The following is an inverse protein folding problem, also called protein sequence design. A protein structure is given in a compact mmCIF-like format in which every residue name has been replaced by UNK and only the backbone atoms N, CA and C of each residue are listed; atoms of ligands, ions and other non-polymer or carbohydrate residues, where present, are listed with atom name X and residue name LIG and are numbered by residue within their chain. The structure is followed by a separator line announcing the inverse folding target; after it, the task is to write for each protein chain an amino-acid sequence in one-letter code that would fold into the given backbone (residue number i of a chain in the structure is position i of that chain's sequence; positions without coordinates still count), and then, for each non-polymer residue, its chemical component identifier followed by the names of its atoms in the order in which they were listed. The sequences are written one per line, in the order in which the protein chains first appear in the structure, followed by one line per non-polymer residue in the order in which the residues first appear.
data_IF_698202404375
#
_entry.id   IF_698202404375
#
_cell.length_a   1.000
_cell.length_b   1.000
_cell.length_c   1.000
_cell.angle_alpha   90.00
_cell.angle_beta   90.00
_cell.angle_gamma   90.00
#
_symmetry.space_group_name_H-M   'P 1'
#
loop_
_entity.id
_entity.type
_entity.pdbx_description
1 polymer ?
#
# COMPACT_ATOMS: atom_id res chain seq x y z
N UNK A 1 -39.35 30.62 -25.50
CA UNK A 1 -38.17 29.74 -26.12
C UNK A 1 -37.68 28.62 -24.90
N UNK A 2 -37.49 29.51 -23.90
CA UNK A 2 -36.32 29.02 -22.66
C UNK A 2 -37.41 28.47 -21.78
N UNK A 3 -38.38 28.58 -21.61
CA UNK A 3 -39.87 28.18 -20.28
C UNK A 3 -40.52 26.66 -21.63
N UNK A 4 -39.84 26.69 -22.44
CA UNK A 4 -40.10 25.47 -23.61
C UNK A 4 -39.51 24.12 -23.39
N UNK A 5 -38.07 24.61 -22.90
CA UNK A 5 -36.99 23.84 -23.19
C UNK A 5 -36.60 23.41 -21.59
N UNK A 6 -37.25 24.46 -20.77
CA UNK A 6 -37.09 23.80 -19.33
C UNK A 6 -38.07 22.57 -18.92
N UNK A 7 -39.85 22.60 -19.49
CA UNK A 7 -40.71 21.80 -19.12
C UNK A 7 -40.53 20.45 -19.87
N UNK A 8 -39.61 20.67 -21.61
CA UNK A 8 -38.93 19.51 -21.57
C UNK A 8 -38.16 18.52 -21.17
N UNK A 9 -36.90 19.03 -20.62
CA UNK A 9 -36.33 18.25 -19.56
C UNK A 9 -36.91 18.32 -18.45
N UNK A 10 -37.59 19.01 -17.78
CA UNK A 10 -38.14 17.90 -16.23
C UNK A 10 -39.16 16.57 -16.84
N UNK A 11 -39.87 16.91 -18.15
CA UNK A 11 -40.61 15.76 -18.30
C UNK A 11 -39.73 14.32 -18.62
N UNK A 12 -38.31 14.82 -19.22
CA UNK A 12 -37.17 14.09 -19.23
C UNK A 12 -36.94 13.14 -18.44
N UNK A 13 -37.21 14.06 -17.29
CA UNK A 13 -36.51 13.63 -15.85
C UNK A 13 -37.43 12.15 -15.39
N UNK A 14 -38.86 12.72 -15.55
CA UNK A 14 -39.82 11.78 -14.95
C UNK A 14 -39.96 10.47 -16.12
N UNK A 15 -39.71 10.60 -17.64
CA UNK A 15 -39.82 9.59 -18.29
C UNK A 15 -38.73 8.48 -17.84
N UNK A 16 -37.37 9.53 -17.65
CA UNK A 16 -36.50 8.22 -17.56
C UNK A 16 -36.36 7.60 -16.20
N UNK A 17 -37.00 8.17 -15.08
CA UNK A 17 -37.63 7.57 -14.15
C UNK A 17 -38.31 6.31 -14.03
N UNK A 18 -39.85 6.60 -14.95
CA UNK A 18 -40.71 6.02 -15.39
C UNK A 18 -39.64 4.58 -16.30
N UNK A 19 -39.23 4.50 -17.30
CA UNK A 19 -38.96 3.71 -17.91
C UNK A 19 -38.02 2.77 -17.28
N UNK A 20 -37.09 3.22 -16.32
CA UNK A 20 -36.11 2.64 -15.33
C UNK A 20 -36.94 1.87 -14.14
N UNK A 21 -38.29 1.88 -13.86
CA UNK A 21 -39.17 1.28 -13.16
C UNK A 21 -40.06 0.59 -13.70
N UNK A 22 -39.98 0.32 -14.96
CA UNK A 22 -41.19 -0.47 -15.92
C UNK A 22 -40.84 -1.62 -15.32
N UNK A 23 -41.78 -2.82 -15.73
CA UNK A 23 -41.47 -4.32 -16.08
C UNK A 23 -40.34 -4.69 -16.60
N UNK A 24 -40.06 -3.83 -17.82
CA UNK A 24 -39.02 -4.62 -18.94
C UNK A 24 -38.51 -2.85 -19.17
N UNK A 25 -37.54 -2.59 -18.81
CA UNK A 25 -36.44 -1.19 -18.38
C UNK A 25 -35.49 -1.32 -19.32
N UNK A 26 -35.79 -0.31 -19.97
CA UNK A 26 -35.01 0.16 -21.20
C UNK A 26 -33.82 0.86 -20.81
N UNK A 27 -32.99 0.61 -19.74
CA UNK A 27 -31.68 1.46 -18.63
C UNK A 27 -30.61 2.39 -20.22
N UNK A 28 -30.92 1.92 -21.14
CA UNK A 28 -29.77 2.83 -22.18
C UNK A 28 -30.82 4.15 -22.64
N UNK A 29 -31.86 4.14 -22.74
CA UNK A 29 -32.85 4.93 -23.13
C UNK A 29 -33.18 5.69 -21.78
N UNK A 30 -33.44 5.20 -20.76
CA UNK A 30 -33.22 5.83 -19.36
C UNK A 30 -32.16 7.27 -19.16
N UNK A 31 -30.77 5.99 -19.66
CA UNK A 31 -29.27 7.35 -19.71
C UNK A 31 -29.35 8.22 -19.99
N UNK A 32 -29.91 8.15 -21.53
CA UNK A 32 -29.68 9.41 -22.51
C UNK A 32 -30.46 10.25 -22.08
N UNK A 33 -31.86 9.95 -22.01
CA UNK A 33 -33.02 10.88 -21.34
C UNK A 33 -32.27 11.63 -20.19
N UNK A 34 -31.52 11.49 -19.48
CA UNK A 34 -30.94 11.89 -17.59
C UNK A 34 -29.77 12.73 -17.97
N UNK A 35 -29.12 11.78 -19.36
CA UNK A 35 -28.05 13.07 -19.60
C UNK A 35 -27.68 14.17 -19.92
N UNK A 36 -29.26 14.04 -20.57
CA UNK A 36 -29.15 16.31 -20.78
C UNK A 36 -29.99 16.70 -20.16
N UNK A 37 -30.60 16.26 -19.14
CA UNK A 37 -31.37 16.73 -18.15
C UNK A 37 -30.08 17.55 -16.99
N UNK A 38 -28.88 16.18 -16.87
CA UNK A 38 -28.04 16.85 -15.94
C UNK A 38 -26.97 17.87 -16.73
N UNK A 39 -26.72 17.81 -17.63
CA UNK A 39 -26.17 19.03 -18.66
C UNK A 39 -26.58 20.68 -19.07
N UNK A 40 -28.20 20.38 -18.39
CA UNK A 40 -29.03 21.48 -18.68
C UNK A 40 -28.87 22.45 -17.62
N UNK A 41 -28.64 23.99 -17.94
CA UNK A 41 -28.92 25.00 -16.86
C UNK A 41 -29.69 24.87 -16.11
N UNK A 42 -30.85 24.48 -16.37
CA UNK A 42 -32.29 24.72 -15.56
C UNK A 42 -32.73 23.46 -14.58
N UNK A 43 -31.83 22.18 -14.77
CA UNK A 43 -32.14 21.45 -14.49
C UNK A 43 -31.12 20.09 -13.74
N UNK A 44 -29.77 20.95 -13.98
CA UNK A 44 -28.42 20.49 -13.67
C UNK A 44 -28.33 21.37 -11.72
N UNK A 45 -29.11 21.64 -11.35
CA UNK A 45 -29.28 22.08 -9.94
C UNK A 45 -30.40 21.81 -9.38
N UNK A 46 -31.46 20.82 -9.99
CA UNK A 46 -32.03 20.44 -9.24
C UNK A 46 -31.97 19.10 -8.89
N UNK A 47 -32.48 18.46 -7.21
CA UNK A 47 -31.60 17.58 -6.97
C UNK A 47 -32.34 16.26 -7.50
N UNK A 48 -33.67 16.13 -7.95
CA UNK A 48 -34.63 15.51 -8.44
C UNK A 48 -34.00 15.01 -9.91
N UNK A 49 -33.27 15.41 -10.39
CA UNK A 49 -32.07 15.19 -11.60
C UNK A 49 -31.12 14.29 -11.30
N UNK A 50 -30.58 14.72 -10.10
CA UNK A 50 -29.14 13.42 -9.70
C UNK A 50 -29.90 12.23 -9.35
N UNK A 51 -31.18 12.19 -8.27
CA UNK A 51 -31.55 11.48 -7.42
C UNK A 51 -32.13 10.50 -8.49
N UNK A 52 -32.79 11.31 -9.76
CA UNK A 52 -33.01 10.01 -10.60
C UNK A 52 -31.77 9.22 -11.78
N UNK A 53 -31.19 9.91 -12.11
CA UNK A 53 -29.90 9.62 -12.47
C UNK A 53 -29.36 7.85 -11.73
N UNK A 54 -28.93 8.56 -10.20
CA UNK A 54 -28.75 7.09 -9.40
C UNK A 54 -29.47 6.33 -9.19
N UNK A 55 -30.92 6.21 -9.27
CA UNK A 55 -32.06 5.41 -9.40
C UNK A 55 -32.15 4.98 -10.28
N UNK A 56 -31.77 4.97 -11.55
CA UNK A 56 -31.91 4.35 -12.97
C UNK A 56 -30.48 3.54 -12.63
N UNK A 57 -29.42 3.56 -12.37
CA UNK A 57 -28.33 2.82 -11.94
C UNK A 57 -28.20 2.09 -10.89
N UNK A 58 -28.99 1.89 -9.61
CA UNK A 58 -29.50 1.17 -8.53
C UNK A 58 -30.76 0.36 -9.11
N UNK A 59 -31.65 0.86 -10.01
CA UNK A 59 -32.60 -0.16 -10.93
C UNK A 59 -31.62 -1.46 -11.66
N UNK A 60 -31.21 -0.64 -12.49
CA UNK A 60 -29.82 -1.59 -13.59
C UNK A 60 -28.99 -2.75 -12.54
N UNK A 61 -28.30 -1.86 -11.59
CA UNK A 61 -27.84 -2.72 -10.39
C UNK A 61 -28.66 -4.08 -9.85
N UNK A 62 -30.12 -3.77 -9.65
CA UNK A 62 -30.89 -4.58 -8.87
C UNK A 62 -31.58 -5.41 -9.76
N UNK A 63 -31.58 -4.91 -11.08
CA UNK A 63 -32.11 -6.07 -12.01
C UNK A 63 -30.99 -7.67 -12.55
N UNK A 64 -29.55 -7.05 -12.65
CA UNK A 64 -28.44 -7.79 -12.57
C UNK A 64 -28.35 -8.82 -11.55
N UNK A 65 -28.35 -8.38 -10.59
CA UNK A 65 -28.27 -9.11 -8.75
C UNK A 65 -29.61 -9.84 -8.76
N UNK A 66 -31.09 -9.79 -9.28
CA UNK A 66 -32.10 -10.30 -9.68
C UNK A 66 -31.97 -11.56 -10.34
N UNK A 67 -31.40 -11.52 -10.83
CA UNK A 67 -30.95 -12.82 -12.10
C UNK A 67 -29.86 -13.95 -11.48
N UNK A 68 -28.97 -13.24 -10.61
CA UNK A 68 -28.00 -13.81 -9.10
C UNK A 68 -28.92 -14.42 -8.88
N UNK A 69 -29.70 -14.21 -8.04
CA UNK A 69 -30.76 -14.45 -6.77
C UNK A 69 -31.29 -15.64 -7.43
N UNK A 70 -32.22 -15.78 -8.80
CA UNK A 70 -32.79 -16.72 -9.86
C UNK A 70 -32.03 -17.96 -10.23
N UNK A 71 -30.48 -17.95 -9.89
CA UNK A 71 -29.65 -18.60 -9.96
C UNK A 71 -29.10 -18.58 -11.97
N UNK A 72 -29.41 -17.37 -12.33
CA UNK A 72 -29.61 -16.78 -13.83
C UNK A 72 -27.64 -16.22 -13.26
N UNK A 73 -27.37 -16.32 -15.04
CA UNK A 73 -26.21 -15.54 -14.79
C UNK A 73 -25.74 -13.82 -14.74
N UNK A 74 -25.44 -13.18 -13.91
CA UNK A 74 -25.77 -11.49 -14.18
C UNK A 74 -24.38 -10.99 -15.07
N UNK A 75 -25.11 -10.14 -15.38
CA UNK A 75 -23.82 -9.18 -16.82
C UNK A 75 -23.16 -8.43 -15.66
N UNK A 76 -22.29 -9.53 -14.54
CA UNK A 76 -20.91 -9.06 -13.80
C UNK A 76 -20.35 -7.42 -14.11
N UNK A 77 -20.15 -7.30 -15.39
CA UNK A 77 -19.15 -5.64 -15.26
C UNK A 77 -20.51 -4.75 -15.71
N UNK A 78 -21.62 -4.88 -16.00
CA UNK A 78 -23.22 -3.93 -16.39
C UNK A 78 -23.25 -4.38 -14.97
N UNK A 79 -23.13 -4.92 -14.03
CA UNK A 79 -23.63 -5.13 -12.81
C UNK A 79 -22.74 -4.06 -11.70
N UNK A 80 -21.51 -3.79 -11.98
CA UNK A 80 -20.46 -3.55 -10.92
C UNK A 80 -20.64 -2.26 -11.54
N UNK A 81 -20.43 -2.05 -12.95
CA UNK A 81 -20.21 -0.39 -13.43
C UNK A 81 -21.55 0.55 -13.04
N UNK A 82 -22.45 0.26 -13.01
CA UNK A 82 -24.12 0.49 -12.60
C UNK A 82 -24.01 1.23 -10.89
N UNK A 83 -23.78 -0.15 -10.33
CA UNK A 83 -23.55 0.24 -8.41
C UNK A 83 -22.36 1.28 -8.45
N UNK A 84 -21.17 1.31 -9.12
CA UNK A 84 -19.88 2.43 -8.92
C UNK A 84 -20.65 3.75 -9.25
N UNK A 85 -21.53 3.75 -10.08
CA UNK A 85 -21.97 4.94 -10.47
C UNK A 85 -23.28 5.58 -9.65
N UNK A 86 -23.82 4.79 -8.94
CA UNK A 86 -25.31 4.89 -7.58
C UNK A 86 -24.35 6.14 -6.81
N UNK A 87 -23.33 6.00 -6.11
CA UNK A 87 -22.73 6.80 -4.95
C UNK A 87 -22.84 8.38 -5.84
N UNK A 88 -21.85 8.50 -6.58
CA UNK A 88 -21.24 9.71 -7.35
C UNK A 88 -22.53 10.96 -7.29
N UNK A 89 -23.76 9.99 -7.92
CA UNK A 89 -25.30 11.06 -8.49
C UNK A 89 -25.66 11.16 -7.09
N UNK A 90 -25.82 10.20 -6.58
CA UNK A 90 -26.56 10.18 -4.78
C UNK A 90 -26.08 11.34 -3.89
N UNK A 91 -24.35 11.53 -3.76
CA UNK A 91 -23.97 12.28 -3.47
C UNK A 91 -24.52 14.00 -4.18
N UNK A 92 -24.32 14.51 -5.18
CA UNK A 92 -24.94 15.45 -5.52
C UNK A 92 -25.95 15.65 -5.15
N UNK A 93 -26.84 14.70 -5.39
CA UNK A 93 -28.82 14.97 -4.96
C UNK A 93 -28.53 15.25 -3.37
N UNK A 94 -27.79 14.16 -2.94
CA UNK A 94 -28.26 14.92 -1.44
C UNK A 94 -27.43 16.60 -1.08
N UNK A 95 -26.83 16.62 -1.87
CA UNK A 95 -25.99 18.24 -1.72
C UNK A 95 -27.19 19.20 -1.89
N UNK A 96 -27.49 18.73 -3.08
CA UNK A 96 -28.49 19.83 -3.70
C UNK A 96 -30.31 19.61 -2.65
N UNK A 97 -30.75 18.38 -2.11
CA UNK A 97 -31.61 18.19 -1.06
C UNK A 97 -31.11 18.80 0.31
N UNK A 98 -30.16 18.94 0.68
CA UNK A 98 -29.75 19.67 2.24
C UNK A 98 -29.83 21.29 1.65
N UNK A 99 -30.19 21.84 0.54
CA UNK A 99 -30.04 23.13 0.46
C UNK A 99 -31.56 23.88 0.99
N UNK A 100 -31.58 24.95 1.36
CA UNK A 100 -32.91 26.08 1.93
C UNK A 100 -33.47 26.24 0.85
N UNK A 101 -35.15 26.28 0.90
CA UNK A 101 -35.64 26.81 -0.16
C UNK A 101 -35.87 28.71 0.21
N UNK A 102 -36.33 28.82 -0.66
CA UNK A 102 -36.56 30.58 -0.46
C UNK A 102 -36.74 31.21 0.98
N UNK A 103 -37.58 30.40 1.40
CA UNK A 103 -38.05 30.63 2.99
C UNK A 103 -36.81 30.31 3.92
N UNK A 104 -35.72 30.29 3.28
CA UNK A 104 -34.50 29.45 4.57
C UNK A 104 -34.88 28.30 4.90
N UNK A 105 -36.03 27.35 4.99
CA UNK A 105 -36.10 26.34 5.52
C UNK A 105 -35.21 24.62 4.32
N UNK A 106 -34.77 23.93 5.24
CA UNK A 106 -34.08 22.78 4.59
C UNK A 106 -35.80 22.02 4.53
N UNK A 107 -35.93 21.08 3.60
CA UNK A 107 -37.00 20.41 3.62
C UNK A 107 -37.01 19.12 2.53
N UNK A 108 -35.67 18.37 2.97
CA UNK A 108 -35.44 17.15 2.21
C UNK A 108 -36.70 16.36 1.39
N UNK A 109 -36.63 15.91 0.02
CA UNK A 109 -37.19 15.30 -0.46
C UNK A 109 -36.52 13.92 -0.76
N UNK A 110 -35.07 13.39 -0.60
CA UNK A 110 -34.62 12.43 -1.67
C UNK A 110 -33.63 11.68 -0.37
N UNK A 111 -33.29 12.71 0.33
CA UNK A 111 -32.51 11.56 1.43
C UNK A 111 -32.96 10.45 2.56
N UNK A 112 -34.09 10.58 2.33
CA UNK A 112 -34.80 8.96 3.07
C UNK A 112 -34.48 7.79 2.09
N UNK A 113 -35.07 8.40 0.53
CA UNK A 113 -35.00 6.89 -0.25
C UNK A 113 -33.10 7.01 -0.60
N UNK A 114 -32.30 7.84 -0.60
CA UNK A 114 -30.94 7.81 -0.53
C UNK A 114 -30.44 6.81 0.39
N UNK A 115 -30.78 7.04 1.49
CA UNK A 115 -29.92 6.67 2.66
C UNK A 115 -30.60 5.01 2.49
N UNK A 116 -31.38 4.71 1.94
CA UNK A 116 -32.69 3.41 2.26
C UNK A 116 -31.46 2.51 0.58
N UNK A 117 -31.57 3.53 -0.51
CA UNK A 117 -30.84 2.39 -1.29
C UNK A 117 -29.02 2.68 -0.86
N UNK A 118 -28.36 3.54 -0.47
CA UNK A 118 -27.01 3.44 -0.43
C UNK A 118 -26.99 2.37 0.92
N UNK A 119 -27.81 2.17 1.98
CA UNK A 119 -27.69 1.22 3.22
C UNK A 119 -27.71 0.05 2.76
N UNK A 120 -28.77 -0.40 1.61
CA UNK A 120 -28.56 -1.54 1.22
C UNK A 120 -27.76 -2.07 -0.16
N UNK A 121 -27.27 -1.33 -0.14
CA UNK A 121 -25.88 -1.37 -1.44
C UNK A 121 -24.74 -1.68 -0.81
N UNK A 122 -24.91 -1.13 0.40
CA UNK A 122 -23.52 -1.00 1.17
C UNK A 122 -22.03 -2.00 1.14
N UNK A 123 -22.94 -3.17 1.42
CA UNK A 123 -21.78 -4.42 1.37
C UNK A 123 -21.60 -4.77 0.27
N UNK A 124 -22.29 -4.30 -0.91
CA UNK A 124 -21.80 -4.56 -2.72
C UNK A 124 -20.28 -3.83 -2.65
N UNK A 125 -20.56 -3.46 -2.31
CA UNK A 125 -19.35 -2.30 -2.57
C UNK A 125 -18.12 -2.88 -2.59
N UNK A 126 -17.85 -4.03 -1.94
CA UNK A 126 -16.90 -4.72 -1.08
C UNK A 126 -16.70 -6.01 -2.27
N UNK A 127 -18.51 -6.72 -2.81
CA UNK A 127 -17.87 -7.38 -3.92
C UNK A 127 -17.36 -6.96 -5.10
N UNK A 128 -17.96 -5.61 -5.24
CA UNK A 128 -17.19 -4.67 -6.43
C UNK A 128 -16.16 -4.66 -6.51
N UNK A 129 -15.30 -4.25 -5.15
CA UNK A 129 -14.10 -3.81 -4.85
C UNK A 129 -12.86 -5.03 -5.25
N UNK A 130 -13.84 -6.29 -4.36
CA UNK A 130 -12.93 -7.56 -4.82
C UNK A 130 -12.90 -7.85 -5.98
N UNK A 131 -14.11 -8.32 -7.17
CA UNK A 131 -14.19 -8.12 -8.47
C UNK A 131 -13.13 -7.36 -9.47
N UNK A 132 -13.03 -6.02 -9.45
CA UNK A 132 -11.83 -5.70 -9.78
C UNK A 132 -10.75 -5.92 -9.60
N UNK A 133 -10.58 -6.30 -8.02
CA UNK A 133 -9.03 -6.49 -7.50
C UNK A 133 -8.82 -7.94 -8.22
N UNK A 134 -9.20 -8.59 -8.25
CA UNK A 134 -8.78 -10.08 -8.72
C UNK A 134 -8.73 -9.91 -10.51
N UNK A 135 -9.30 -8.91 -11.07
CA UNK A 135 -9.02 -8.74 -12.61
C UNK A 135 -7.59 -7.75 -12.26
N UNK A 136 -6.78 -7.39 -11.01
CA UNK A 136 -6.15 -6.42 -11.85
C UNK A 136 -6.05 -4.93 -11.77
N UNK A 137 -7.99 -4.56 -12.13
CA UNK A 137 -8.12 -3.09 -12.09
C UNK A 137 -7.91 -2.23 -10.75
N UNK A 138 -6.83 -2.28 -10.27
CA UNK A 138 -6.87 -2.34 -9.28
C UNK A 138 -7.02 0.01 -9.00
N UNK A 139 -7.74 0.58 -10.03
CA UNK A 139 -7.83 1.63 -10.04
C UNK A 139 -9.68 1.30 -9.69
N UNK A 140 -10.52 0.81 -10.64
CA UNK A 140 -11.69 0.52 -10.14
C UNK A 140 -11.83 -0.13 -8.75
N UNK A 141 -10.78 -0.70 -8.19
CA UNK A 141 -11.12 -2.00 -6.77
C UNK A 141 -10.66 -0.33 -5.61
N UNK A 142 -10.00 0.47 -5.75
CA UNK A 142 -10.00 1.50 -5.16
C UNK A 142 -10.98 2.01 -5.17
N UNK A 143 -11.42 2.76 -6.35
CA UNK A 143 -12.48 3.41 -6.62
C UNK A 143 -14.05 2.42 -5.83
N UNK A 144 -13.91 1.62 -5.43
CA UNK A 144 -15.19 0.61 -5.05
C UNK A 144 -15.05 0.72 -3.37
N UNK A 145 -13.47 0.35 -2.99
CA UNK A 145 -13.70 0.67 -1.64
C UNK A 145 -13.32 1.77 -0.84
N UNK A 146 -13.14 2.85 -1.40
CA UNK A 146 -13.52 4.40 -1.09
C UNK A 146 -14.83 4.39 -1.42
N UNK A 147 -15.51 4.10 -2.07
CA UNK A 147 -17.06 4.53 -1.83
C UNK A 147 -17.98 3.98 -0.41
N UNK A 148 -17.65 2.66 -0.17
CA UNK A 148 -17.80 1.56 0.93
C UNK A 148 -17.63 2.31 2.37
N UNK A 149 -16.31 2.77 2.21
CA UNK A 149 -15.86 3.67 3.33
C UNK A 149 -16.24 5.61 3.52
N UNK A 150 -16.71 5.70 2.30
CA UNK A 150 -17.59 7.06 2.05
C UNK A 150 -18.51 7.12 2.34
N UNK A 151 -19.58 6.07 2.22
CA UNK A 151 -21.00 5.70 2.38
C UNK A 151 -20.96 5.42 4.33
N UNK A 152 -20.03 4.75 4.93
CA UNK A 152 -20.26 4.38 6.04
C UNK A 152 -19.74 6.11 6.74
N UNK A 153 -19.03 7.22 6.23
CA UNK A 153 -18.93 8.76 6.67
C UNK A 153 -19.99 9.33 6.40
N UNK A 154 -20.91 9.21 5.91
CA UNK A 154 -21.94 9.76 5.46
C UNK A 154 -22.78 10.11 6.25
N UNK A 155 -22.83 11.78 7.08
CA UNK A 155 -23.54 12.35 8.08
C UNK A 155 -25.44 11.34 8.61
N UNK A 156 -25.81 11.00 7.02
CA UNK A 156 -26.97 10.20 7.23
C UNK A 156 -27.18 9.00 7.88
N UNK A 157 -25.80 8.68 7.97
CA UNK A 157 -25.59 7.13 8.44
C UNK A 157 -25.61 7.44 10.12
N UNK A 158 -25.35 7.90 10.57
CA UNK A 158 -24.60 8.61 12.07
C UNK A 158 -25.21 7.66 13.00
N UNK A 159 -24.70 6.70 13.50
CA UNK A 159 -25.09 5.80 15.09
C UNK A 159 -26.19 4.56 14.27
N UNK A 160 -25.75 4.23 12.65
CA UNK A 160 -26.43 3.34 12.29
C UNK A 160 -25.39 2.22 11.67
N UNK A 161 -25.67 0.98 11.82
CA UNK A 161 -24.66 -0.28 11.27
C UNK A 161 -23.89 -0.14 10.30
N UNK A 162 -24.16 1.10 9.30
CA UNK A 162 -23.47 1.13 8.22
C UNK A 162 -22.32 1.90 8.75
N UNK A 163 -22.64 3.07 9.86
CA UNK A 163 -21.32 3.87 10.17
C UNK A 163 -20.54 3.16 11.19
N UNK A 164 -20.41 1.76 11.55
CA UNK A 164 -19.68 1.07 12.21
C UNK A 164 -18.38 0.77 11.94
N UNK A 165 -17.48 0.74 12.64
CA UNK A 165 -15.95 0.32 12.48
C UNK A 165 -15.61 -1.14 12.48
N UNK A 166 -16.56 -1.94 12.18
CA UNK A 166 -16.27 -3.46 12.35
C UNK A 166 -15.41 -3.67 11.57
N UNK A 167 -15.08 -5.18 11.45
CA UNK A 167 -14.16 -6.00 10.93
C UNK A 167 -14.56 -5.90 9.09
N UNK A 168 -15.31 -5.73 8.69
CA UNK A 168 -15.85 -5.10 7.40
C UNK A 168 -15.36 -3.70 7.27
N UNK A 169 -14.96 -2.81 7.91
CA UNK A 169 -14.48 -1.63 7.67
C UNK A 169 -13.35 -1.59 7.73
N UNK A 170 -12.53 -2.38 8.51
CA UNK A 170 -11.31 -2.58 8.67
C UNK A 170 -10.51 -3.14 8.15
N UNK A 171 -11.39 -4.25 7.22
CA UNK A 171 -10.79 -5.13 6.02
C UNK A 171 -10.91 -4.26 4.91
N UNK A 172 -11.80 -3.16 4.58
CA UNK A 172 -12.11 -2.65 3.32
C UNK A 172 -11.01 -1.08 3.68
N UNK A 173 -10.68 -1.16 4.37
CA UNK A 173 -9.36 0.13 4.67
C UNK A 173 -7.98 -0.55 4.12
N UNK A 174 -7.81 -1.73 4.65
CA UNK A 174 -7.23 -2.47 4.31
C UNK A 174 -6.87 -2.55 2.71
N UNK A 175 -7.94 -2.72 1.81
CA UNK A 175 -7.40 -3.48 0.75
C UNK A 175 -7.49 -2.14 -0.16
N UNK A 176 -8.31 -0.45 0.26
CA UNK A 176 -8.43 0.22 -0.61
C UNK A 176 -6.54 0.45 -0.69
N UNK A 177 -5.90 0.51 0.71
CA UNK A 177 -4.61 0.29 0.68
C UNK A 177 -3.87 -0.45 -0.09
N UNK A 178 -4.11 -1.48 -0.21
CA UNK A 178 -3.22 -2.22 -0.85
C UNK A 178 -3.67 -2.41 -2.20
N UNK A 179 -5.07 -1.79 -2.96
CA UNK A 179 -5.01 -1.72 -4.12
C UNK A 179 -4.46 0.10 -4.63
N UNK A 180 -4.10 0.94 -3.85
CA UNK A 180 -4.01 2.11 -4.00
C UNK A 180 -2.18 2.12 -4.27
N UNK A 181 -1.21 1.36 -3.32
CA UNK A 181 0.35 0.69 -3.55
C UNK A 181 0.21 -0.23 -4.74
N UNK A 182 -0.56 -0.71 -5.34
CA UNK A 182 -0.37 -1.25 -7.01
C UNK A 182 -0.40 -0.72 -7.97
N UNK A 183 -1.55 0.44 -7.32
CA UNK A 183 -1.54 1.66 -8.38
C UNK A 183 -0.17 2.44 -9.01
N UNK A 184 0.85 2.16 -7.75
CA UNK A 184 2.24 3.32 -7.79
C UNK A 184 2.39 4.78 -7.68
N UNK A 185 1.05 4.86 -6.90
CA UNK A 185 0.63 6.58 -6.59
C UNK A 185 1.16 6.38 -5.35
N UNK A 186 2.50 6.31 -4.79
CA UNK A 186 2.76 6.72 -3.49
C UNK A 186 1.89 7.58 -2.34
N UNK A 187 1.45 8.95 -2.93
CA UNK A 187 0.92 9.45 -2.35
C UNK A 187 -0.56 9.63 -1.56
N UNK A 188 -1.79 8.57 -3.24
CA UNK A 188 -2.72 7.88 -2.69
C UNK A 188 -2.25 6.73 -1.32
N UNK A 189 -1.60 6.04 -1.65
CA UNK A 189 -1.15 4.71 -1.09
C UNK A 189 -0.69 5.26 0.45
N UNK A 190 0.01 6.04 0.51
CA UNK A 190 0.59 6.50 2.06
C UNK A 190 -1.21 7.03 2.66
N UNK A 191 -1.51 7.68 2.05
CA UNK A 191 -3.11 8.46 2.03
C UNK A 191 -4.07 7.34 3.27
N UNK A 192 -3.90 6.22 1.73
CA UNK A 192 -4.56 4.77 2.71
C UNK A 192 -4.34 4.04 3.65
N UNK A 193 -3.03 3.71 3.50
CA UNK A 193 -2.22 3.24 4.58
C UNK A 193 -2.32 3.91 5.91
N UNK A 194 -1.80 5.18 5.90
CA UNK A 194 -2.64 6.22 7.37
C UNK A 194 -3.78 6.22 7.99
N UNK A 195 -4.62 6.05 7.29
CA UNK A 195 -5.98 5.61 7.63
C UNK A 195 -6.04 4.02 7.95
N UNK A 196 -5.71 3.68 7.56
CA UNK A 196 -5.33 1.49 8.07
C UNK A 196 -4.94 1.60 8.90
N UNK A 197 -3.74 1.95 8.99
CA UNK A 197 -2.57 2.54 10.70
C UNK A 197 -3.25 2.19 11.75
N UNK A 198 -4.22 2.90 11.63
CA UNK A 198 -5.21 3.38 13.16
C UNK A 198 -5.89 1.82 13.64
N UNK A 199 -6.46 1.02 12.62
CA UNK A 199 -6.75 -0.29 12.73
C UNK A 199 -5.75 -1.08 13.58
N UNK A 200 -6.00 -2.30 13.91
CA UNK A 200 -5.38 -3.15 14.24
C UNK A 200 -5.67 -4.72 12.84
N UNK A 201 -6.33 -4.53 12.05
CA UNK A 201 -6.62 -5.43 11.12
C UNK A 201 -5.01 -5.74 10.13
N UNK A 202 -4.61 -6.57 10.32
CA UNK A 202 -2.79 -6.70 9.32
C UNK A 202 -2.23 -5.40 10.29
N UNK A 203 -2.34 -4.92 11.03
CA UNK A 203 -1.23 -3.98 11.45
C UNK A 203 -0.21 -3.82 11.11
N UNK A 204 0.92 -5.34 11.55
CA UNK A 204 2.09 -5.05 10.84
C UNK A 204 2.66 -4.57 9.15
N UNK A 205 1.56 -5.43 8.80
CA UNK A 205 1.36 -5.81 7.27
C UNK A 205 1.05 -4.02 7.00
N UNK A 206 0.58 -3.18 7.11
CA UNK A 206 0.16 -1.90 6.83
C UNK A 206 1.64 -0.89 7.27
N UNK A 207 1.86 -1.36 8.33
CA UNK A 207 3.41 -0.18 8.77
C UNK A 207 4.64 -1.02 7.85
N UNK A 208 4.58 -1.92 7.17
CA UNK A 208 5.66 -2.49 6.07
C UNK A 208 5.40 -2.21 4.87
N UNK A 209 4.12 -1.94 4.33
CA UNK A 209 3.89 -1.23 3.52
C UNK A 209 3.53 0.18 3.23
N UNK A 210 3.90 0.61 4.40
CA UNK A 210 4.60 2.38 4.73
C UNK A 210 5.18 2.42 4.97
N UNK A 211 6.26 1.72 4.99
CA UNK A 211 7.82 1.68 5.12
C UNK A 211 8.23 1.83 3.59
N UNK A 212 7.69 0.70 3.13
CA UNK A 212 8.04 0.55 1.29
C UNK A 212 7.65 1.94 0.71
N UNK A 213 6.27 2.27 0.81
CA UNK A 213 6.03 3.25 0.23
C UNK A 213 6.73 4.84 0.68
N UNK A 214 7.13 5.24 1.85
CA UNK A 214 7.80 6.35 2.33
C UNK A 214 9.70 6.14 1.66
N UNK A 215 10.14 5.04 1.76
CA UNK A 215 11.08 4.98 0.56
C UNK A 215 10.80 4.93 -0.36
N UNK A 216 9.78 4.65 -1.18
CA UNK A 216 9.80 5.56 -2.59
C UNK A 216 9.31 6.62 -2.98
N UNK A 217 8.94 7.26 -2.10
CA UNK A 217 8.39 8.75 -1.82
C UNK A 217 10.22 9.38 -1.23
N UNK A 218 11.41 8.67 -0.92
CA UNK A 218 12.06 9.34 -0.73
C UNK A 218 12.06 10.08 0.81
N UNK A 219 11.19 9.95 1.42
CA UNK A 219 10.57 10.22 2.71
C UNK A 219 11.33 9.53 3.91
N UNK A 220 12.51 9.95 3.82
CA UNK A 220 13.27 9.59 5.02
C UNK A 220 13.01 9.73 7.16
N UNK A 221 12.34 11.09 6.59
CA UNK A 221 12.07 11.15 8.02
C UNK A 221 10.34 10.54 8.33
N UNK A 222 9.72 9.82 7.70
CA UNK A 222 8.80 9.50 8.31
C UNK A 222 8.66 8.11 7.66
N UNK A 223 9.67 7.55 7.13
CA UNK A 223 10.45 6.15 7.10
C UNK A 223 10.94 5.91 8.34
N UNK A 224 11.77 6.61 8.66
CA UNK A 224 12.48 6.12 10.21
C UNK A 224 11.57 6.22 11.30
N UNK A 225 10.72 7.50 11.58
CA UNK A 225 9.42 7.14 12.58
C UNK A 225 8.50 5.69 12.25
N UNK A 226 8.25 5.15 10.82
CA UNK A 226 7.35 4.18 10.45
C UNK A 226 7.97 3.17 11.28
N UNK A 227 9.35 2.61 11.04
CA UNK A 227 10.53 1.80 11.42
C UNK A 227 10.14 2.03 13.06
N UNK A 228 10.47 3.11 13.37
CA UNK A 228 10.67 2.87 15.22
C UNK A 228 9.35 2.92 15.75
N UNK A 229 8.23 3.27 15.20
CA UNK A 229 6.57 3.04 15.74
C UNK A 229 5.99 1.37 15.51
N UNK A 230 7.01 1.05 14.43
CA UNK A 230 6.95 -0.83 13.96
C UNK A 230 7.29 -1.16 15.37
N UNK A 231 8.59 -1.28 15.02
CA UNK A 231 9.47 -1.99 16.24
C UNK A 231 9.25 -1.80 17.39
N UNK A 232 8.46 -0.81 17.82
CA UNK A 232 7.71 -0.69 19.27
C UNK A 232 6.72 -1.53 19.54
N UNK A 233 5.72 -1.56 18.55
CA UNK A 233 4.36 -1.98 18.17
C UNK A 233 4.91 -3.66 17.87
N UNK A 234 5.55 -3.91 17.10
CA UNK A 234 5.61 -5.25 16.84
C UNK A 234 7.37 -6.17 17.59
N UNK A 235 7.54 -5.66 18.41
CA UNK A 235 8.87 -6.29 18.70
C UNK A 235 9.35 -7.56 18.26
N UNK A 236 8.49 -8.48 18.16
CA UNK A 236 8.88 -10.05 17.26
C UNK A 236 9.27 -10.01 15.55
N UNK A 237 9.15 -8.72 15.14
CA UNK A 237 8.98 -8.97 14.25
C UNK A 237 10.54 -8.27 13.39
N UNK A 238 11.79 -9.22 13.25
CA UNK A 238 12.68 -9.03 12.64
C UNK A 238 12.38 -7.75 11.60
N UNK A 239 11.77 -7.80 10.35
CA UNK A 239 11.77 -6.41 9.64
C UNK A 239 11.99 -5.14 10.13
N UNK A 240 11.31 -4.76 11.29
CA UNK A 240 11.75 -3.41 11.31
C UNK A 240 12.95 -3.18 11.95
N UNK A 241 13.04 -4.07 13.05
CA UNK A 241 14.40 -4.09 13.41
C UNK A 241 15.71 -3.45 12.21
N UNK A 242 15.64 -4.91 11.47
CA UNK A 242 16.50 -4.90 10.38
C UNK A 242 16.82 -3.38 9.38
N UNK A 243 14.99 -3.60 8.98
CA UNK A 243 15.10 -1.94 7.90
C UNK A 243 15.82 -1.01 8.84
N UNK A 244 15.34 -0.43 9.76
CA UNK A 244 16.20 0.53 11.11
C UNK A 244 17.39 0.39 10.81
N UNK A 245 18.07 -0.26 11.24
CA UNK A 245 19.83 -0.41 10.95
C UNK A 245 19.85 -0.18 9.41
N UNK A 246 19.12 -1.13 8.71
CA UNK A 246 20.21 -0.51 7.32
C UNK A 246 20.00 1.27 7.08
N UNK A 247 18.78 1.21 7.53
CA UNK A 247 18.77 2.86 7.02
C UNK A 247 19.63 3.86 7.44
N UNK A 248 19.78 3.64 8.96
CA UNK A 248 20.86 3.96 9.36
C UNK A 248 22.18 3.93 9.10
N UNK A 249 22.61 2.55 8.67
CA UNK A 249 23.87 2.58 7.96
C UNK A 249 23.64 3.60 6.43
N UNK A 250 22.81 2.76 5.58
CA UNK A 250 22.66 4.17 4.40
C UNK A 250 22.75 5.27 4.51
N UNK A 251 22.16 5.95 5.59
CA UNK A 251 22.91 7.55 6.09
C UNK A 251 24.09 8.14 6.73
N UNK A 252 24.74 7.09 6.91
CA UNK A 252 25.90 7.10 7.92
C UNK A 252 25.88 6.99 9.02
N UNK A 253 24.88 6.55 9.82
CA UNK A 253 24.57 7.08 11.23
C UNK A 253 24.99 5.82 11.98
N UNK A 254 26.35 5.63 12.40
CA UNK A 254 26.42 3.67 12.10
C UNK A 254 26.63 3.68 14.23
N UNK A 255 26.92 4.76 14.37
CA UNK A 255 27.01 5.05 15.90
C UNK A 255 25.25 4.46 16.22
N UNK A 256 24.18 5.39 15.94
CA UNK A 256 22.80 4.46 15.91
C UNK A 256 22.68 2.91 15.27
N UNK A 257 23.42 2.61 14.24
CA UNK A 257 22.76 1.50 13.94
C UNK A 257 23.71 0.48 14.93
N UNK A 258 25.16 0.41 15.57
CA UNK A 258 25.51 -0.18 16.87
C UNK A 258 24.64 -0.16 17.74
N UNK A 259 23.80 0.68 18.21
CA UNK A 259 23.07 0.84 19.60
C UNK A 259 21.83 -0.31 19.12
N UNK A 260 21.23 -0.50 18.31
CA UNK A 260 20.44 -0.66 17.83
C UNK A 260 20.70 -2.48 18.34
N UNK A 261 21.55 -3.25 16.94
CA UNK A 261 22.16 -4.25 16.91
C UNK A 261 22.85 -4.61 18.48
N UNK A 262 23.66 -3.86 19.18
CA UNK A 262 24.00 -4.71 20.79
C UNK A 262 22.61 -4.29 21.50
N UNK A 263 21.14 -3.70 21.80
CA UNK A 263 20.08 -3.92 22.05
C UNK A 263 19.72 -5.34 21.60
N UNK A 264 19.66 -5.56 20.12
CA UNK A 264 18.84 -7.07 19.31
C UNK A 264 19.71 -8.24 19.77
N UNK A 265 21.21 -8.16 19.89
CA UNK A 265 22.16 -9.19 20.83
C UNK A 265 22.00 -8.96 21.79
N UNK A 266 21.54 -8.49 22.75
CA UNK A 266 21.60 -8.77 24.00
C UNK A 266 20.48 -9.76 24.52
N UNK A 267 19.37 -9.67 23.49
CA UNK A 267 17.97 -10.07 23.53
C UNK A 267 18.36 -11.75 22.96
N UNK A 268 18.85 -11.65 22.06
CA UNK A 268 19.46 -12.93 21.02
C UNK A 268 20.52 -13.64 20.64
N UNK A 269 21.51 -13.56 21.66
CA UNK A 269 22.71 -13.65 21.15
C UNK A 269 23.37 -14.86 20.51
N UNK A 270 22.31 -15.98 20.00
CA UNK A 270 22.69 -17.06 19.12
C UNK A 270 22.35 -16.55 17.64
N UNK A 271 21.97 -15.48 17.57
CA UNK A 271 21.28 -15.03 16.33
C UNK A 271 22.70 -14.80 15.19
N UNK A 272 23.37 -15.42 14.22
CA UNK A 272 24.34 -14.82 13.65
C UNK A 272 24.10 -13.94 12.78
N UNK A 273 22.90 -13.54 12.64
CA UNK A 273 22.55 -12.26 11.91
C UNK A 273 23.20 -11.05 12.16
N UNK A 274 22.70 -11.15 12.95
CA UNK A 274 22.67 -9.85 14.21
C UNK A 274 24.74 -9.40 14.24
N UNK A 275 25.37 -10.47 13.77
CA UNK A 275 26.84 -10.75 14.54
C UNK A 275 27.41 -9.99 12.78
N UNK A 276 26.70 -10.41 11.74
CA UNK A 276 27.11 -10.18 10.65
C UNK A 276 26.81 -9.25 10.46
N UNK A 277 26.18 -8.49 10.42
CA UNK A 277 25.19 -7.15 10.30
C UNK A 277 26.46 -5.72 10.92
N UNK A 278 26.77 -6.42 12.40
CA UNK A 278 27.37 -5.73 12.97
C UNK A 278 28.89 -5.82 12.36
N UNK A 279 29.29 -6.82 11.79
CA UNK A 279 30.64 -6.98 10.85
C UNK A 279 30.68 -5.97 10.16
N UNK A 280 29.20 -5.85 8.93
CA UNK A 280 29.28 -5.03 7.74
C UNK A 280 29.00 -3.02 8.39
N UNK A 281 28.76 -3.06 9.57
CA UNK A 281 28.80 -1.86 9.98
C UNK A 281 30.24 -1.30 10.03
N UNK A 282 30.98 -2.24 10.76
CA UNK A 282 32.65 -1.48 11.24
C UNK A 282 33.34 -1.96 9.61
N UNK A 283 32.69 -2.95 8.89
CA UNK A 283 33.41 -3.45 7.61
C UNK A 283 33.24 -1.83 6.44
N UNK A 284 31.87 -1.62 6.22
CA UNK A 284 31.67 -0.59 5.42
C UNK A 284 31.61 1.15 5.78
N UNK A 285 31.05 1.10 6.98
CA UNK A 285 30.25 2.18 7.51
C UNK A 285 31.40 3.19 8.31
N UNK A 286 32.45 2.43 8.99
CA UNK A 286 33.23 2.81 10.10
C UNK A 286 34.96 2.45 9.38
N UNK A 287 35.08 1.49 8.39
CA UNK A 287 36.25 0.99 7.96
C UNK A 287 36.96 0.55 9.24
N UNK A 288 36.43 0.23 9.77
CA UNK A 288 37.42 -1.03 10.83
C UNK A 288 37.26 -2.21 10.82
N UNK A 289 38.38 -2.93 10.18
CA UNK A 289 38.32 -4.09 9.44
C UNK A 289 38.55 -5.02 10.46
N UNK A 290 39.18 -4.65 11.68
CA UNK A 290 39.71 -5.23 12.83
C UNK A 290 38.39 -5.91 13.25
N UNK A 291 37.55 -4.97 13.67
CA UNK A 291 36.44 -5.22 14.50
C UNK A 291 35.55 -6.04 13.57
N UNK A 292 35.17 -5.46 11.84
CA UNK A 292 34.47 -6.35 11.08
C UNK A 292 34.94 -8.14 11.47
N UNK A 293 35.96 -8.15 11.06
CA UNK A 293 36.63 -9.61 11.32
C UNK A 293 35.98 -10.34 12.18
N UNK A 294 36.02 -9.91 13.82
CA UNK A 294 35.70 -10.28 14.73
C UNK A 294 34.37 -10.64 15.09
N UNK A 295 33.62 -9.97 14.37
CA UNK A 295 31.88 -9.94 14.46
C UNK A 295 31.46 -10.97 13.35
N UNK A 296 32.12 -10.98 12.46
CA UNK A 296 31.94 -12.41 11.30
C UNK A 296 32.75 -13.76 11.65
N UNK A 297 33.31 -13.57 12.54
CA UNK A 297 34.23 -14.59 13.37
C UNK A 297 33.12 -15.06 14.22
N UNK A 298 32.68 -14.32 15.04
CA UNK A 298 31.29 -14.53 16.03
C UNK A 298 30.10 -14.95 15.59
N UNK A 299 29.67 -14.29 14.29
CA UNK A 299 28.75 -15.13 13.91
C UNK A 299 28.59 -17.09 12.93
N UNK A 300 30.01 -16.77 12.64
CA UNK A 300 30.70 -18.06 12.17
C UNK A 300 30.96 -18.98 13.19
N UNK A 301 31.03 -18.45 14.27
CA UNK A 301 31.37 -19.45 15.52
C UNK A 301 29.30 -20.18 16.26
N UNK A 302 28.86 -19.39 16.06
CA UNK A 302 27.15 -19.59 16.67
C UNK A 302 26.47 -20.32 14.98
N UNK A 303 27.45 -20.16 13.50
CA UNK A 303 26.81 -21.09 12.64
C UNK A 303 28.07 -20.86 11.93
N UNK A 304 28.96 -22.06 11.47
CA UNK A 304 29.71 -22.64 10.90
C UNK A 304 29.52 -22.33 9.10
N UNK A 305 27.94 -22.44 8.91
CA UNK A 305 27.64 -22.45 7.25
C UNK A 305 27.00 -21.64 7.17
N UNK A 306 27.38 -19.94 7.92
CA UNK A 306 26.71 -19.09 7.53
C UNK A 306 27.54 -18.57 6.63
N UNK A 307 26.44 -18.72 5.32
CA UNK A 307 27.06 -17.84 4.07
C UNK A 307 27.55 -16.67 3.36
N UNK A 308 26.60 -15.83 4.24
CA UNK A 308 27.16 -14.08 4.25
C UNK A 308 28.27 -13.98 4.89
N UNK A 309 28.20 -14.08 6.48
CA UNK A 309 29.14 -14.19 6.98
C UNK A 309 30.89 -14.90 6.76
N UNK A 310 30.97 -16.33 5.93
CA UNK A 310 32.12 -16.62 4.81
C UNK A 310 32.56 -15.84 3.93
N UNK A 311 31.07 -15.23 3.05
CA UNK A 311 31.66 -14.49 2.04
C UNK A 311 32.48 -12.98 2.64
N UNK A 312 31.58 -12.69 3.52
CA UNK A 312 31.90 -11.24 4.31
C UNK A 312 33.55 -11.37 4.42
N UNK A 313 33.54 -12.00 5.78
CA UNK A 313 35.07 -12.31 6.12
C UNK A 313 36.31 -12.63 4.97
N UNK A 314 35.79 -13.74 4.21
CA UNK A 314 37.00 -13.45 2.77
C UNK A 314 37.00 -12.03 2.07
N UNK A 315 35.89 -11.26 1.76
CA UNK A 315 36.09 -9.83 1.18
C UNK A 315 37.38 -9.08 1.95
N UNK A 316 36.98 -9.43 3.58
CA UNK A 316 37.88 -8.60 4.89
C UNK A 316 39.17 -8.46 4.38
N UNK A 317 39.64 -10.11 4.08
CA UNK A 317 40.89 -10.67 4.03
C UNK A 317 41.46 -10.16 2.74
N UNK A 318 40.73 -9.96 1.75
CA UNK A 318 41.47 -10.24 0.50
C UNK A 318 41.49 -8.45 0.02
N UNK A 319 40.22 -7.40 1.10
CA UNK A 319 40.88 -6.34 0.92
C UNK A 319 41.26 -5.38 1.56
N UNK A 320 42.24 -6.42 2.59
CA UNK A 320 43.12 -6.32 3.40
C UNK A 320 44.51 -6.18 2.49
N UNK A 321 44.63 -7.67 1.41
CA UNK A 321 45.52 -8.18 0.61
C UNK A 321 45.99 -7.09 -0.24
N UNK A 322 44.81 -6.73 -1.00
CA UNK A 322 44.46 -5.43 -2.21
C UNK A 322 45.25 -4.18 -1.62
N UNK A 323 44.96 -3.84 0.01
CA UNK A 323 45.86 -2.20 0.02
C UNK A 323 47.03 -2.85 0.29
N UNK A 324 47.64 -4.11 1.18
CA UNK A 324 48.87 -3.96 1.84
C UNK A 324 49.47 -4.23 -0.23
N UNK A 325 49.48 -5.11 -0.91
CA UNK A 325 49.62 -5.06 -2.07
C UNK A 325 49.74 -3.34 -2.64
N UNK A 326 48.76 -2.62 -2.41
CA UNK A 326 48.81 -1.18 -3.29
C UNK A 326 50.04 -0.25 -2.39
N UNK A 327 49.92 -0.41 -0.97
CA UNK A 327 51.32 0.09 -0.22
C UNK A 327 52.79 -0.53 -0.65
N UNK A 328 53.18 -1.72 -1.00
CA UNK A 328 53.84 -2.35 -1.34
C UNK A 328 54.36 -1.92 -2.76
N UNK A 329 53.62 -1.21 -3.79
CA UNK A 329 53.71 -1.18 -5.00
C UNK A 329 53.74 0.40 -5.00
N UNK A 330 54.41 0.96 -3.77
CA UNK A 330 54.65 2.39 -3.63
C UNK A 330 56.28 2.34 -3.23
N UNK A 331 56.83 0.88 -2.88
CA UNK A 331 58.12 1.25 -2.28
C UNK A 331 58.88 0.72 -3.13
N UNK A 332 60.27 1.93 -2.83
CA UNK A 332 61.56 1.64 -3.70
C UNK A 332 62.56 0.68 -3.93
N UNK A 333 62.43 0.34 -2.33
CA UNK A 333 63.32 -0.58 -2.00
C UNK A 333 63.16 -2.27 -2.12
N UNK A 334 63.78 -2.88 -3.06
CA UNK A 334 63.06 -4.02 -3.46
C UNK A 334 63.43 -5.40 -2.27
N UNK A 335 64.05 -4.96 -0.85
CA UNK A 335 63.65 -5.81 0.07
C UNK A 335 62.69 -5.90 0.75
N UNK A 336 61.94 -4.59 0.90
CA UNK A 336 60.77 -4.06 1.87
C UNK A 336 59.91 -4.45 0.63
N UNK A 337 59.97 -4.20 -0.49
CA UNK A 337 58.69 -4.72 -1.77
C UNK A 337 58.43 -5.67 -1.54
N UNK A 338 59.40 -6.92 -0.95
CA UNK A 338 58.65 -8.31 -1.01
C UNK A 338 58.20 -8.67 0.39
N UNK A 339 58.93 -7.52 1.34
CA UNK A 339 58.40 -7.81 3.06
C UNK A 339 57.08 -7.84 2.53
N UNK A 340 56.63 -6.85 2.29
CA UNK A 340 54.79 -5.81 1.80
C UNK A 340 54.03 -6.78 1.15
N UNK A 341 55.04 -7.18 0.29
CA UNK A 341 53.92 -8.07 -0.82
C UNK A 341 53.95 -9.49 0.16
N UNK A 342 54.69 -9.75 0.61
CA UNK A 342 54.72 -11.37 1.51
C UNK A 342 53.42 -11.11 2.36
N UNK A 343 53.07 -9.53 3.25
CA UNK A 343 52.15 -9.56 3.78
C UNK A 343 50.32 -9.44 3.08
N UNK A 344 50.75 -9.05 1.90
CA UNK A 344 49.90 -9.02 1.01
C UNK A 344 49.03 -10.61 0.82
N UNK A 345 49.76 -11.32 0.33
CA UNK A 345 49.95 -12.71 -0.22
C UNK A 345 49.40 -13.30 1.06
N UNK A 346 49.80 -13.35 1.91
CA UNK A 346 49.10 -14.25 3.53
C UNK A 346 47.78 -13.71 3.67
N UNK A 347 47.00 -12.33 3.47
CA UNK A 347 45.69 -12.16 3.70
C UNK A 347 45.39 -12.97 2.79
N UNK A 348 45.44 -13.19 1.08
CA UNK A 348 45.41 -13.45 0.05
C UNK A 348 44.94 -15.15 0.38
N UNK A 349 45.96 -15.64 1.44
CA UNK A 349 45.88 -17.12 1.51
C UNK A 349 44.89 -17.19 2.66
N UNK A 350 44.80 -16.18 3.46
CA UNK A 350 43.54 -16.04 4.31
C UNK A 350 42.03 -15.94 4.03
N UNK A 351 41.59 -15.05 2.72
CA UNK A 351 40.78 -15.06 1.86
C UNK A 351 40.20 -16.44 1.57
N UNK A 352 41.23 -17.50 0.96
CA UNK A 352 40.82 -18.26 -0.11
C UNK A 352 39.84 -19.34 0.81
N UNK A 353 39.88 -19.82 1.89
CA UNK A 353 39.18 -20.84 2.25
C UNK A 353 37.86 -20.46 2.32
N UNK A 354 37.52 -18.87 2.83
CA UNK A 354 35.93 -18.53 3.23
C UNK A 354 35.56 -18.64 1.91
N UNK A 355 36.17 -18.49 0.85
CA UNK A 355 35.22 -18.06 -0.41
C UNK A 355 35.40 -19.69 -0.80
N UNK A 356 36.31 -20.56 -1.07
CA UNK A 356 36.21 -21.69 -1.37
C UNK A 356 34.80 -22.48 -0.24
N UNK A 357 34.69 -22.46 0.54
CA UNK A 357 33.37 -22.42 1.30
C UNK A 357 32.36 -22.25 0.59
N UNK A 358 31.87 -20.86 0.96
CA UNK A 358 30.66 -20.22 0.06
C UNK A 358 31.01 -20.52 -0.85
N UNK A 359 31.91 -20.99 -2.02
CA UNK A 359 31.01 -21.33 -3.00
C UNK A 359 30.77 -23.10 -3.73
N UNK A 360 31.31 -23.71 -2.31
CA UNK A 360 30.96 -25.13 -2.42
C UNK A 360 29.49 -25.23 -1.91
N UNK A 361 29.04 -24.06 -1.04
CA UNK A 361 27.96 -24.09 -0.60
C UNK A 361 26.95 -23.77 -1.56
N UNK A 362 27.50 -22.79 -2.35
CA UNK A 362 26.56 -21.88 -3.47
C UNK A 362 27.08 -21.90 -5.15
N UNK A 363 27.09 -23.02 -5.45
CA UNK A 363 28.07 -23.06 -6.78
C UNK A 363 27.35 -22.28 -8.20
N UNK A 364 26.00 -22.17 -7.98
CA UNK A 364 25.32 -21.47 -9.13
C UNK A 364 25.45 -19.51 -9.14
N UNK A 365 25.65 -19.54 -7.81
CA UNK A 365 26.06 -18.24 -7.35
C UNK A 365 27.19 -17.43 -7.69
N UNK A 366 26.94 -16.43 -8.75
CA UNK A 366 28.43 -15.70 -9.09
C UNK A 366 29.34 -14.57 -8.26
N UNK A 367 28.01 -14.53 -7.07
CA UNK A 367 28.62 -13.66 -5.80
C UNK A 367 29.77 -14.16 -4.54
N UNK A 368 29.67 -15.57 -5.05
CA UNK A 368 30.75 -16.30 -4.34
C UNK A 368 31.85 -17.30 -4.95
N UNK A 369 32.18 -17.02 -6.50
CA UNK A 369 32.68 -17.17 -7.29
C UNK A 369 34.37 -16.48 -7.42
#
# INVERSE_FOLDING_TARGET
VAASVSFAQKKAVNEAQSIAKGSTPDFSEARTLIKGALENPETKDDAKTWYVAGFIEDQQFSNERTKQVLGQQPDEPVMYEALGSILPYFEKAYELDQLPNEKGKVKPKFTKDIKGILGANHVYYINGGAYYFDQKDYNKAYDFFEQYLKISDMPMFKGEAVAERDSNFMTVQFYAAVAATQLGDSQKAIAALERAKNTDYRASEVYQYLCYEYEQAKDTVNLEKTLEEGLNKFPEEQYFLMSLINNYIYSNRNEKAIEYLNTAIAKDSNNPQLYDVMGRVYETGLKDYAKAEEYFKKALAINPDYIESLSNLGRVYYNQGVNKQGEANMINDAKQYQEELGKAKEFFKQALPYFEKAHQMKPEEREYM
#
